data_IF_494686577464
#
_entry.id   IF_494686577464
#
_cell.length_a   1.000
_cell.length_b   1.000
_cell.length_c   1.000
_cell.angle_alpha   90.00
_cell.angle_beta   90.00
_cell.angle_gamma   90.00
#
_symmetry.space_group_name_H-M   'P 1'
#
loop_
_entity.id
_entity.type
_entity.pdbx_description
1 polymer ?
#
# COMPACT_ATOMS: atom_id res chain seq x y z
N UNK A 1 -1.06 -5.88 -18.66
CA UNK A 1 -0.53 -3.63 -19.09
C UNK A 1 -0.06 -3.43 -17.68
N UNK A 2 0.77 -2.35 -17.74
CA UNK A 2 1.33 -1.98 -16.42
C UNK A 2 0.51 -1.21 -15.43
N UNK A 3 0.10 -1.08 -14.29
CA UNK A 3 -0.59 -0.12 -13.83
C UNK A 3 0.39 0.86 -13.08
N UNK A 4 1.02 1.92 -13.30
CA UNK A 4 2.17 2.36 -12.78
C UNK A 4 1.45 4.22 -12.30
N UNK A 5 1.71 4.48 -10.96
CA UNK A 5 1.01 5.80 -10.50
C UNK A 5 2.22 6.39 -9.17
N UNK A 6 1.83 6.74 -8.92
CA UNK A 6 2.57 7.42 -7.63
C UNK A 6 1.58 8.18 -6.19
N UNK A 7 2.18 8.20 -4.89
CA UNK A 7 1.18 9.01 -4.17
C UNK A 7 0.87 10.48 -4.38
N UNK A 8 -0.43 11.08 -4.32
CA UNK A 8 -0.89 12.24 -5.00
C UNK A 8 -1.49 12.97 -3.68
N UNK A 9 -1.67 14.30 -3.35
CA UNK A 9 -2.33 15.02 -2.47
C UNK A 9 -3.88 15.46 -2.51
N UNK A 10 -4.91 14.68 -2.14
CA UNK A 10 -6.19 14.73 -1.97
C UNK A 10 -6.66 16.32 -1.54
N UNK A 11 -5.34 17.22 -1.50
CA UNK A 11 -6.45 18.61 -0.88
C UNK A 11 -7.66 19.58 -1.75
N UNK A 12 -6.78 19.52 -3.17
CA UNK A 12 -7.58 19.76 -4.32
C UNK A 12 -8.93 18.99 -4.71
N UNK A 13 -9.07 18.07 -4.07
CA UNK A 13 -10.44 17.08 -4.65
C UNK A 13 -10.00 16.27 -5.43
N UNK A 14 -11.56 15.02 -5.37
CA UNK A 14 -11.12 13.65 -6.11
C UNK A 14 -10.42 13.64 -7.74
N UNK A 15 -11.32 14.89 -8.50
CA UNK A 15 -11.27 14.58 -9.43
C UNK A 15 -9.84 15.44 -10.21
N UNK A 16 -9.41 16.64 -8.94
CA UNK A 16 -8.21 17.27 -10.00
C UNK A 16 -7.27 16.18 -9.32
N UNK A 17 -6.90 15.12 -8.26
CA UNK A 17 -5.83 14.01 -8.21
C UNK A 17 -6.06 13.14 -9.70
N UNK A 18 -6.95 13.11 -9.92
CA UNK A 18 -7.36 11.80 -11.53
C UNK A 18 -6.67 12.66 -12.38
N UNK A 19 -6.78 14.23 -12.44
CA UNK A 19 -6.32 14.78 -13.58
C UNK A 19 -4.79 15.20 -13.52
N UNK A 20 -4.40 15.08 -12.28
CA UNK A 20 -2.90 15.35 -11.89
C UNK A 20 -2.33 13.63 -12.18
N UNK A 21 -2.89 12.82 -11.86
CA UNK A 21 -2.50 11.76 -12.38
C UNK A 21 -2.29 11.26 -13.82
N UNK A 22 -3.12 12.12 -14.67
CA UNK A 22 -3.48 11.46 -16.17
C UNK A 22 -1.96 12.64 -17.07
N UNK A 23 -1.77 13.89 -16.12
CA UNK A 23 -0.99 14.93 -16.44
C UNK A 23 0.81 13.87 -16.10
N UNK A 24 1.01 13.60 -15.30
CA UNK A 24 1.91 12.92 -14.98
C UNK A 24 2.53 11.13 -15.78
N UNK A 25 1.34 10.71 -16.48
CA UNK A 25 1.54 9.67 -17.57
C UNK A 25 0.62 8.35 -16.31
N UNK A 26 0.66 8.62 -15.49
CA UNK A 26 -0.05 7.57 -14.46
C UNK A 26 -1.30 7.26 -14.95
N UNK A 27 -1.94 5.83 -14.44
CA UNK A 27 -3.01 5.53 -15.09
C UNK A 27 -3.33 4.01 -13.40
N UNK A 28 -3.10 4.50 -12.34
CA UNK A 28 -3.24 4.33 -11.05
C UNK A 28 -3.11 5.36 -9.94
N UNK A 29 -2.93 5.34 -8.91
CA UNK A 29 -2.25 6.18 -7.68
C UNK A 29 -2.98 5.84 -6.82
N UNK A 30 -2.00 6.41 -5.61
CA UNK A 30 -2.34 6.31 -4.47
C UNK A 30 -2.85 7.92 -3.58
N UNK A 31 -3.57 7.96 -2.53
CA UNK A 31 -3.82 9.05 -1.45
C UNK A 31 -4.06 8.77 -0.19
N UNK A 32 -4.07 9.42 0.82
CA UNK A 32 -4.21 9.67 2.07
C UNK A 32 -5.63 9.61 2.27
N UNK A 33 -6.54 8.78 3.12
CA UNK A 33 -7.86 9.15 2.92
C UNK A 33 -8.21 10.27 3.88
N UNK A 34 -7.75 10.31 5.18
CA UNK A 34 -7.24 11.99 5.86
C UNK A 34 -5.54 12.72 5.40
N UNK A 35 -5.77 13.67 6.72
CA UNK A 35 -4.46 14.15 6.93
C UNK A 35 -3.61 13.09 7.53
N UNK A 36 -2.26 12.48 6.95
CA UNK A 36 -1.72 10.99 7.29
C UNK A 36 -1.15 11.48 8.95
N UNK A 37 -0.96 13.10 9.19
CA UNK A 37 -0.29 13.33 10.52
C UNK A 37 -1.43 13.72 11.53
N UNK A 38 -2.66 13.71 11.15
CA UNK A 38 -3.74 13.85 12.15
C UNK A 38 -4.96 13.27 11.64
N UNK A 39 -5.97 13.47 12.58
CA UNK A 39 -7.72 12.87 12.18
C UNK A 39 -8.36 13.35 11.36
N UNK A 40 -8.07 14.83 10.99
CA UNK A 40 -9.20 15.07 10.15
C UNK A 40 -9.38 14.72 9.05
N UNK A 41 -10.56 14.09 8.77
CA UNK A 41 -11.06 14.21 7.03
C UNK A 41 -11.44 15.32 6.87
N UNK A 42 -11.17 15.31 5.00
CA UNK A 42 -12.33 16.54 4.26
C UNK A 42 -13.41 15.69 4.22
N UNK A 43 -14.93 16.20 4.54
CA UNK A 43 -15.73 16.03 4.05
C UNK A 43 -15.75 15.48 2.46
N UNK A 44 -16.72 13.96 2.63
CA UNK A 44 -16.16 13.75 1.09
C UNK A 44 -18.00 14.35 0.02
N UNK A 45 -17.33 14.81 -1.10
CA UNK A 45 -17.99 15.34 -1.93
C UNK A 45 -18.46 14.26 -3.34
N UNK A 46 -19.93 14.05 -2.82
CA UNK A 46 -19.88 12.52 -3.70
C UNK A 46 -19.99 12.76 -5.33
N UNK A 47 -20.31 14.11 -5.60
CA UNK A 47 -20.42 14.77 -7.17
C UNK A 47 -18.50 14.75 -7.57
N UNK A 48 -17.91 15.09 -7.19
CA UNK A 48 -16.83 15.05 -7.01
C UNK A 48 -15.84 13.77 -7.13
N UNK A 49 -16.37 12.87 -6.11
CA UNK A 49 -15.71 11.16 -6.29
C UNK A 49 -16.56 10.63 -7.74
N UNK A 50 -17.97 11.18 -7.85
CA UNK A 50 -18.51 10.67 -9.56
C UNK A 50 -17.58 10.59 -10.31
N UNK A 51 -17.31 11.98 -10.39
CA UNK A 51 -16.65 12.73 -11.46
C UNK A 51 -14.96 12.19 -11.74
N UNK A 52 -14.35 11.62 -10.43
CA UNK A 52 -13.30 11.03 -10.64
C UNK A 52 -13.41 9.66 -11.09
N UNK A 53 -14.72 8.98 -10.74
CA UNK A 53 -14.72 7.84 -11.14
C UNK A 53 -15.27 7.57 -13.13
N UNK A 54 -15.90 8.52 -13.62
CA UNK A 54 -15.61 8.36 -14.61
C UNK A 54 -14.53 8.96 -15.51
N UNK A 55 -13.60 9.97 -15.06
CA UNK A 55 -12.11 9.99 -15.40
C UNK A 55 -11.58 9.08 -15.29
N UNK A 56 -11.50 7.65 -14.11
CA UNK A 56 -10.92 6.70 -14.50
C UNK A 56 -11.37 6.05 -15.58
N UNK A 57 -12.66 5.75 -15.74
CA UNK A 57 -13.55 4.91 -16.67
C UNK A 57 -12.89 5.37 -18.19
N UNK A 58 -12.93 6.57 -18.55
CA UNK A 58 -12.79 7.21 -19.67
C UNK A 58 -11.04 7.02 -20.52
N UNK A 59 -10.35 6.85 -19.13
CA UNK A 59 -8.65 6.30 -19.27
C UNK A 59 -8.04 5.06 -19.23
N UNK A 60 -8.98 4.34 -18.66
CA UNK A 60 -8.64 3.08 -18.59
C UNK A 60 -7.78 3.09 -17.05
N UNK A 61 -8.15 3.46 -15.84
CA UNK A 61 -7.31 3.49 -14.86
C UNK A 61 -7.50 2.00 -14.57
N UNK A 62 -6.60 1.66 -13.43
CA UNK A 62 -6.19 0.68 -12.65
C UNK A 62 -7.07 0.60 -11.45
N UNK A 63 -7.01 -0.20 -10.44
CA UNK A 63 -7.67 0.27 -9.00
C UNK A 63 -6.38 1.24 -8.35
N UNK A 64 -7.25 2.35 -7.73
CA UNK A 64 -6.38 2.94 -6.58
C UNK A 64 -6.45 2.54 -5.38
N UNK A 65 -5.21 3.28 -4.62
CA UNK A 65 -5.07 2.66 -3.56
C UNK A 65 -5.19 3.64 -2.63
N UNK A 66 -6.08 3.85 -1.52
CA UNK A 66 -6.11 4.60 -0.66
C UNK A 66 -5.57 4.00 0.75
N UNK A 67 -5.00 5.17 1.56
CA UNK A 67 -3.90 4.72 2.39
C UNK A 67 -4.61 5.13 3.65
N UNK A 68 -4.40 4.47 4.87
CA UNK A 68 -4.60 4.90 6.15
C UNK A 68 -3.89 5.91 6.30
N UNK A 69 -3.83 6.93 7.49
CA UNK A 69 -3.14 8.17 8.12
C UNK A 69 -2.00 6.72 8.92
N UNK A 70 -0.80 7.30 9.25
CA UNK A 70 0.31 6.87 10.00
C UNK A 70 -0.02 7.14 11.54
N UNK A 71 -1.35 7.96 11.71
CA UNK A 71 -1.71 7.83 13.03
C UNK A 71 -2.41 6.94 13.59
N UNK A 72 -2.74 5.95 12.50
CA UNK A 72 -3.28 4.49 13.03
C UNK A 72 -2.40 3.55 14.09
N UNK A 73 -2.84 2.82 14.92
CA UNK A 73 -2.16 1.78 15.57
C UNK A 73 -2.99 0.55 16.04
N UNK A 74 -3.37 -0.20 15.47
CA UNK A 74 -4.83 -1.13 16.10
C UNK A 74 -4.12 -1.67 17.38
N UNK A 75 -2.78 -2.33 17.11
CA UNK A 75 -2.16 -2.88 18.35
C UNK A 75 -1.42 -2.24 18.91
N UNK A 76 -1.63 -0.99 19.23
CA UNK A 76 -0.81 -0.58 20.29
C UNK A 76 -1.16 -0.78 21.78
N UNK A 77 -0.51 -1.06 22.65
CA UNK A 77 -0.82 -1.17 24.28
C UNK A 77 -1.78 -0.07 25.29
N UNK A 78 -2.08 1.10 24.36
CA UNK A 78 -2.84 1.99 24.64
C UNK A 78 -4.20 1.78 24.05
N UNK A 79 -5.01 1.61 24.59
CA UNK A 79 -6.65 1.70 24.47
C UNK A 79 -7.06 2.61 23.23
N UNK A 80 -7.22 3.95 23.89
CA UNK A 80 -7.67 4.92 23.23
C UNK A 80 -7.10 4.71 21.76
N UNK A 81 -5.88 4.28 21.52
CA UNK A 81 -4.86 4.33 20.07
C UNK A 81 -5.69 3.35 19.17
N UNK A 82 -5.92 2.17 20.13
CA UNK A 82 -6.79 0.88 19.49
C UNK A 82 -8.28 1.62 18.81
N UNK A 83 -8.92 2.55 19.95
CA UNK A 83 -10.20 2.58 19.54
C UNK A 83 -10.39 3.67 18.34
N UNK A 84 -9.69 4.65 18.41
CA UNK A 84 -9.10 5.61 17.75
C UNK A 84 -8.77 5.13 15.75
N UNK A 85 -7.55 3.80 16.01
CA UNK A 85 -7.96 3.56 14.59
C UNK A 85 -9.21 2.41 14.63
N UNK A 86 -9.35 1.97 14.66
CA UNK A 86 -11.02 1.40 15.01
C UNK A 86 -12.37 2.51 14.33
N UNK A 87 -12.32 3.19 14.82
CA UNK A 87 -12.90 4.47 14.58
C UNK A 87 -13.03 5.22 12.97
N UNK A 88 -11.36 5.29 12.73
CA UNK A 88 -10.56 5.80 12.01
C UNK A 88 -10.80 5.03 10.61
N UNK A 89 -10.52 3.53 11.21
CA UNK A 89 -10.61 2.22 9.63
C UNK A 89 -12.06 2.64 8.84
N UNK A 90 -12.85 2.49 10.00
CA UNK A 90 -14.10 2.35 9.94
C UNK A 90 -14.72 3.63 9.33
N UNK A 91 -14.89 4.86 9.18
CA UNK A 91 -14.77 6.17 8.58
C UNK A 91 -14.15 6.28 7.16
N UNK A 92 -13.22 5.97 7.10
CA UNK A 92 -12.56 5.80 5.78
C UNK A 92 -12.86 4.73 5.13
N UNK A 93 -13.28 3.53 5.61
CA UNK A 93 -13.80 2.01 5.03
C UNK A 93 -15.56 2.81 4.33
N UNK A 94 -16.09 3.88 5.09
CA UNK A 94 -17.61 4.22 4.56
C UNK A 94 -17.40 5.49 3.57
N UNK A 95 -16.64 5.76 3.46
CA UNK A 95 -16.13 7.04 2.99
C UNK A 95 -15.67 6.42 1.48
N UNK A 96 -14.67 5.57 1.18
CA UNK A 96 -14.55 4.64 -0.32
C UNK A 96 -14.79 3.78 -0.53
N UNK A 97 -16.67 3.81 -0.05
CA UNK A 97 -17.84 3.44 -0.97
C UNK A 97 -18.40 4.14 -1.94
N UNK A 98 -17.92 5.65 -1.98
CA UNK A 98 -18.01 6.43 -2.58
C UNK A 98 -16.89 6.18 -3.98
N UNK A 99 -16.11 5.79 -3.66
CA UNK A 99 -15.02 4.98 -4.60
C UNK A 99 -15.03 3.39 -4.99
N UNK A 100 -16.02 3.09 -5.11
CA UNK A 100 -15.65 1.27 -5.39
C UNK A 100 -14.82 0.48 -5.81
N UNK A 101 -14.95 -0.38 -5.64
CA UNK A 101 -13.56 -1.21 -6.54
C UNK A 101 -12.21 -0.71 -6.54
N UNK A 102 -11.68 -0.01 -5.47
CA UNK A 102 -10.46 0.02 -5.33
C UNK A 102 -9.71 -0.74 -3.84
N UNK A 103 -8.52 -0.16 -3.38
CA UNK A 103 -8.10 -0.51 -2.00
C UNK A 103 -7.69 0.30 -1.06
N UNK A 104 -7.77 -0.12 0.20
CA UNK A 104 -7.82 0.77 1.51
C UNK A 104 -6.44 -0.19 1.98
N UNK A 105 -5.12 0.69 2.02
CA UNK A 105 -3.85 -0.07 2.19
C UNK A 105 -3.70 0.84 3.77
N UNK A 106 -3.22 -0.25 4.50
CA UNK A 106 -2.48 -0.03 5.73
C UNK A 106 -1.90 -0.73 6.47
N UNK A 107 -0.68 -0.01 7.56
CA UNK A 107 0.58 -0.84 8.14
C UNK A 107 0.03 -1.13 9.09
N UNK A 108 -0.01 -2.52 9.76
CA UNK A 108 -0.80 -3.69 10.04
C UNK A 108 -0.55 -2.84 11.47
N UNK A 109 0.41 -2.35 12.13
CA UNK A 109 0.83 -1.78 13.07
C UNK A 109 2.04 -1.64 14.19
N UNK A 110 2.25 -1.14 15.26
CA UNK A 110 3.50 -2.18 16.21
C UNK A 110 2.86 -2.34 17.71
N UNK A 111 3.14 -3.64 17.88
CA UNK A 111 2.53 -3.94 19.20
C UNK A 111 3.19 -3.23 20.51
N UNK A 112 3.72 -2.03 20.58
CA UNK A 112 4.42 -1.06 21.82
C UNK A 112 4.95 -2.10 22.78
N UNK A 113 5.65 -3.18 22.53
CA UNK A 113 6.03 -3.88 24.27
C UNK A 113 5.45 -4.96 24.65
N UNK A 114 3.97 -5.24 24.08
CA UNK A 114 3.19 -6.55 24.27
C UNK A 114 3.23 -7.80 23.49
N UNK A 115 4.05 -8.22 22.79
CA UNK A 115 4.13 -9.49 21.98
C UNK A 115 3.71 -9.13 20.90
N UNK A 116 4.26 -10.26 19.95
CA UNK A 116 3.58 -10.42 18.71
C UNK A 116 2.45 -10.72 18.59
N UNK A 117 2.05 -11.66 19.60
CA UNK A 117 1.28 -12.61 19.45
C UNK A 117 -0.27 -11.57 19.72
N UNK A 118 0.32 -10.89 20.81
CA UNK A 118 -0.90 -10.18 21.36
C UNK A 118 -1.51 -8.92 20.31
N UNK A 119 -0.23 -8.26 19.71
CA UNK A 119 -0.34 -7.21 18.50
C UNK A 119 -1.07 -8.33 17.04
N UNK A 120 -1.06 -8.84 16.86
CA UNK A 120 -1.50 -10.28 15.75
C UNK A 120 -3.00 -10.42 16.07
N UNK A 121 -3.49 -10.30 17.46
CA UNK A 121 -4.92 -10.92 17.46
C UNK A 121 -5.37 -9.19 17.67
N UNK A 122 -5.09 -8.71 18.20
CA UNK A 122 -5.69 -6.90 18.27
C UNK A 122 -5.69 -6.35 17.11
N UNK A 123 -5.03 -6.52 16.11
CA UNK A 123 -5.38 -6.06 14.16
C UNK A 123 -6.48 -7.35 13.96
N UNK A 124 -6.32 -8.37 14.35
CA UNK A 124 -7.85 -8.60 13.69
C UNK A 124 -8.80 -8.63 14.20
N UNK A 125 -8.53 -8.23 15.43
CA UNK A 125 -9.73 -7.60 16.54
C UNK A 125 -10.33 -6.62 15.80
N UNK A 126 -9.76 -6.00 15.39
CA UNK A 126 -9.70 -4.35 14.49
C UNK A 126 -10.68 -4.19 13.27
N UNK A 127 -9.84 -5.20 12.82
CA UNK A 127 -10.40 -5.65 11.14
C UNK A 127 -11.75 -6.27 11.36
N UNK A 128 -12.21 -7.28 12.30
CA UNK A 128 -13.10 -8.18 12.55
C UNK A 128 -13.91 -6.83 12.87
N UNK A 129 -13.50 -6.01 13.61
CA UNK A 129 -14.55 -4.78 14.25
C UNK A 129 -15.15 -3.81 12.64
N UNK A 130 -14.62 -3.47 11.76
CA UNK A 130 -15.05 -2.64 10.84
C UNK A 130 -15.25 -3.57 9.16
N UNK A 131 -15.08 -4.76 9.03
CA UNK A 131 -15.15 -5.15 7.38
C UNK A 131 -16.47 -5.72 7.65
N UNK A 132 -17.31 -5.28 6.53
CA UNK A 132 -18.74 -5.60 6.62
C UNK A 132 -18.58 -6.43 5.19
N UNK A 133 -19.28 -7.47 4.93
CA UNK A 133 -19.89 -8.25 3.63
C UNK A 133 -19.98 -7.86 2.84
N UNK A 134 -20.82 -6.79 2.45
CA UNK A 134 -21.28 -5.98 1.61
C UNK A 134 -20.52 -5.33 1.03
N UNK A 135 -19.31 -4.32 1.80
CA UNK A 135 -18.25 -3.62 1.29
C UNK A 135 -17.66 -3.99 -0.20
N UNK A 136 -17.43 -3.08 -0.84
CA UNK A 136 -16.75 -2.98 -2.05
C UNK A 136 -15.50 -2.58 -2.41
N UNK A 137 -14.83 -1.98 -1.10
CA UNK A 137 -13.17 -1.85 -0.73
C UNK A 137 -12.63 -2.66 -0.56
N UNK A 138 -11.41 -3.30 -0.60
CA UNK A 138 -10.87 -4.76 -0.62
C UNK A 138 -9.72 -3.73 0.63
N UNK A 139 -9.48 -4.27 2.07
CA UNK A 139 -8.37 -4.04 3.00
C UNK A 139 -7.14 -4.42 2.32
N UNK A 140 -6.34 -3.92 2.76
CA UNK A 140 -4.73 -4.79 2.26
C UNK A 140 -3.88 -4.43 3.52
N UNK A 141 -3.19 -5.53 3.56
CA UNK A 141 -2.12 -5.16 4.91
C UNK A 141 -0.86 -5.25 4.28
N UNK A 142 0.07 -4.31 4.59
CA UNK A 142 1.09 -3.71 4.16
C UNK A 142 2.30 -4.65 4.97
N UNK A 143 3.24 -5.14 3.79
CA UNK A 143 4.69 -5.74 4.18
C UNK A 143 5.44 -4.31 4.69
N UNK A 144 6.06 -4.79 6.15
CA UNK A 144 6.43 -4.01 6.37
C UNK A 144 8.27 -3.81 7.08
N UNK A 145 8.87 -3.11 6.95
CA UNK A 145 10.57 -3.26 7.33
C UNK A 145 10.71 -4.10 9.11
N UNK A 146 9.81 -4.32 9.23
CA UNK A 146 9.92 -4.48 10.68
C UNK A 146 10.89 -4.18 11.77
N UNK A 147 10.50 -2.48 11.93
CA UNK A 147 11.23 -1.77 12.58
C UNK A 147 10.64 -1.83 13.99
N UNK A 148 11.67 -1.78 14.75
CA UNK A 148 11.01 -1.81 16.39
C UNK A 148 10.46 -2.82 16.84
N UNK A 149 8.97 -2.96 16.98
CA UNK A 149 7.84 -3.39 17.07
C UNK A 149 7.11 -3.60 16.16
N UNK A 150 7.12 -3.50 15.04
CA UNK A 150 6.43 -2.98 14.56
C UNK A 150 5.96 -4.71 13.37
N UNK A 151 5.07 -4.49 13.22
CA UNK A 151 4.05 -6.39 12.77
C UNK A 151 4.59 -6.53 11.38
N UNK A 152 4.55 -7.13 10.72
CA UNK A 152 4.11 -7.24 9.03
C UNK A 152 5.60 -7.36 8.31
N UNK A 153 6.56 -7.53 9.12
CA UNK A 153 7.78 -7.51 8.71
C UNK A 153 8.11 -9.18 8.69
N UNK A 154 7.39 -10.21 8.80
CA UNK A 154 7.43 -11.52 8.40
C UNK A 154 6.19 -11.53 7.54
N UNK A 155 5.77 -12.42 6.15
CA UNK A 155 5.26 -13.19 6.08
C UNK A 155 4.19 -13.49 6.78
N UNK A 156 4.46 -14.38 7.49
CA UNK A 156 4.44 -15.31 8.28
C UNK A 156 2.75 -14.23 9.48
N UNK A 157 3.74 -13.51 9.83
CA UNK A 157 2.79 -12.44 10.78
C UNK A 157 1.93 -11.65 10.00
N UNK A 158 1.70 -11.52 8.91
CA UNK A 158 0.75 -11.06 8.04
C UNK A 158 -0.35 -12.53 7.62
N UNK A 159 0.24 -13.44 7.69
CA UNK A 159 -0.68 -14.84 7.28
C UNK A 159 -1.77 -15.15 8.60
N UNK A 160 -0.55 -14.73 9.69
CA UNK A 160 -1.70 -14.72 11.27
C UNK A 160 -2.67 -14.03 11.23
N UNK A 161 -2.66 -12.70 11.23
CA UNK A 161 -3.44 -11.78 11.29
C UNK A 161 -4.69 -12.05 10.51
N UNK A 162 -4.62 -12.73 8.89
CA UNK A 162 -5.28 -12.65 8.17
C UNK A 162 -6.14 -14.33 8.52
N UNK A 163 -5.26 -15.14 8.98
CA UNK A 163 -5.91 -16.08 9.55
C UNK A 163 -7.40 -16.23 10.65
N UNK A 164 -6.82 -14.74 11.14
CA UNK A 164 -7.96 -14.44 12.59
C UNK A 164 -8.99 -13.20 11.98
N UNK A 165 -9.14 -13.18 10.82
CA UNK A 165 -10.28 -12.28 10.20
C UNK A 165 -10.93 -12.81 9.19
N UNK A 166 -12.15 -12.78 9.79
CA UNK A 166 -13.72 -13.31 9.20
C UNK A 166 -14.18 -13.35 7.87
N UNK A 167 -13.35 -11.98 7.13
CA UNK A 167 -13.65 -11.62 6.00
C UNK A 167 -11.98 -11.14 5.13
N UNK A 168 -12.25 -11.86 3.76
CA UNK A 168 -10.95 -11.54 2.86
C UNK A 168 -10.62 -10.29 2.89
N UNK A 169 -8.81 -10.22 3.64
CA UNK A 169 -7.96 -9.20 3.45
C UNK A 169 -7.33 -9.66 2.12
N UNK A 170 -6.13 -8.55 1.67
CA UNK A 170 -5.25 -8.48 0.34
C UNK A 170 -4.43 -7.95 1.39
N UNK A 171 -3.21 -8.05 0.16
CA UNK A 171 -1.89 -7.53 0.83
C UNK A 171 -1.13 -6.76 -0.42
N UNK A 172 -0.82 -5.73 0.40
CA UNK A 172 0.63 -4.40 -0.35
C UNK A 172 1.83 -5.27 -0.13
N UNK A 173 2.34 -5.30 -1.25
CA UNK A 173 4.12 -5.68 -1.17
C UNK A 173 4.59 -4.73 -1.17
N UNK A 174 5.44 -3.47 -0.24
CA UNK A 174 6.14 -2.64 -0.39
C UNK A 174 8.12 -3.34 -0.95
N UNK A 175 8.39 -2.83 -2.23
CA UNK A 175 9.54 -3.34 -2.27
C UNK A 175 10.62 -2.87 -1.26
N UNK A 176 10.70 -1.87 -0.89
CA UNK A 176 11.37 -1.35 0.29
C UNK A 176 11.44 -1.68 1.11
N UNK A 177 10.04 -1.99 1.70
CA UNK A 177 10.17 -2.79 3.44
C UNK A 177 9.88 -4.09 3.47
N UNK A 178 10.19 -4.72 2.12
CA UNK A 178 10.24 -6.35 2.27
C UNK A 178 12.02 -6.86 2.14
N UNK A 179 12.66 -5.52 1.73
CA UNK A 179 13.94 -5.38 1.17
C UNK A 179 14.82 -4.83 3.14
N UNK A 180 14.22 -4.24 2.98
CA UNK A 180 14.46 -4.00 4.66
C UNK A 180 14.16 -4.76 5.62
N UNK A 181 13.59 -5.47 5.29
CA UNK A 181 13.02 -6.59 6.41
C UNK A 181 13.97 -7.82 6.33
N UNK A 182 14.81 -8.02 5.07
CA UNK A 182 15.72 -8.92 5.06
C UNK A 182 15.56 -9.85 3.67
N UNK A 183 14.32 -9.84 2.93
CA UNK A 183 13.79 -10.72 1.66
C UNK A 183 14.73 -10.22 0.41
N UNK A 184 15.31 -10.93 0.17
CA UNK A 184 16.56 -10.28 -1.02
C UNK A 184 16.13 -10.55 -2.24
N UNK A 185 15.01 -9.25 -2.54
CA UNK A 185 14.20 -9.14 -4.31
C UNK A 185 15.05 -8.54 -5.20
N UNK A 186 16.80 -8.15 -4.63
CA UNK A 186 17.69 -7.74 -6.01
C UNK A 186 18.49 -9.49 -6.19
N UNK A 187 18.58 -9.94 -5.57
CA UNK A 187 19.38 -11.41 -5.78
C UNK A 187 18.14 -12.65 -6.16
N UNK A 188 17.25 -12.52 -5.59
CA UNK A 188 16.38 -13.77 -5.50
C UNK A 188 14.54 -13.39 -5.81
N UNK A 189 14.28 -12.59 -6.46
CA UNK A 189 13.24 -12.05 -6.73
C UNK A 189 11.96 -13.06 -6.42
N UNK A 190 12.32 -14.28 -6.86
CA UNK A 190 11.51 -15.61 -7.63
C UNK A 190 11.55 -16.14 -6.14
N UNK A 191 12.57 -16.73 -5.56
CA UNK A 191 12.74 -17.11 -4.20
C UNK A 191 11.49 -16.24 -3.34
N UNK A 192 11.91 -15.46 -2.89
CA UNK A 192 11.28 -14.39 -2.41
C UNK A 192 9.73 -14.37 -2.47
N UNK A 193 9.07 -14.41 -3.69
CA UNK A 193 7.56 -14.33 -4.31
C UNK A 193 7.40 -16.06 -4.30
N UNK A 194 8.11 -16.93 -3.90
CA UNK A 194 7.27 -18.37 -4.05
C UNK A 194 6.81 -18.09 -2.36
N UNK A 195 8.17 -18.01 -2.03
CA UNK A 195 7.94 -17.88 -0.68
C UNK A 195 6.17 -16.89 0.21
N UNK A 196 6.17 -16.05 -0.44
CA UNK A 196 5.35 -15.37 -0.56
C UNK A 196 3.84 -15.82 -0.58
N UNK A 197 3.93 -16.78 -2.01
CA UNK A 197 3.08 -17.58 -2.32
C UNK A 197 2.74 -18.76 -1.40
N UNK A 198 3.78 -19.76 -0.91
CA UNK A 198 3.44 -20.62 0.36
C UNK A 198 2.99 -19.91 1.52
N UNK A 199 3.18 -18.85 1.86
CA UNK A 199 2.71 -18.58 3.28
C UNK A 199 2.00 -17.59 3.35
N UNK A 200 1.26 -16.68 2.26
CA UNK A 200 0.10 -16.02 1.95
C UNK A 200 -0.74 -16.63 1.09
N UNK A 201 -0.12 -16.29 -0.23
CA UNK A 201 -1.11 -16.93 -1.24
C UNK A 201 -0.86 -15.69 -2.48
N UNK A 202 -0.38 -15.67 -3.30
CA UNK A 202 -0.30 -15.21 -5.00
C UNK A 202 -1.34 -14.43 -5.22
N UNK A 203 -2.61 -14.99 -4.76
CA UNK A 203 -3.97 -14.74 -4.65
C UNK A 203 -4.24 -13.52 -3.87
N UNK A 204 -3.85 -13.32 -2.55
CA UNK A 204 -4.11 -12.39 -1.76
C UNK A 204 -3.04 -11.25 -2.20
N UNK A 205 -1.71 -11.34 -2.84
CA UNK A 205 -1.83 -9.87 -3.54
C UNK A 205 -2.24 -8.74 -4.52
N UNK A 206 -2.33 -7.72 -3.86
CA UNK A 206 -3.22 -6.71 -5.12
C UNK A 206 -2.36 -5.38 -5.26
N UNK A 207 -1.39 -4.97 -4.53
CA UNK A 207 -1.03 -3.73 -4.87
C UNK A 207 0.65 -4.12 -4.50
N UNK A 208 1.36 -3.18 -5.48
CA UNK A 208 2.84 -2.99 -4.97
C UNK A 208 3.41 -1.28 -4.95
N UNK A 209 4.32 -1.39 -3.28
CA UNK A 209 4.74 0.25 -3.47
C UNK A 209 5.68 0.00 -4.04
N UNK A 210 6.48 0.50 -5.10
CA UNK A 210 7.56 0.25 -6.09
C UNK A 210 8.50 1.01 -5.71
N UNK A 211 9.19 1.27 -4.00
CA UNK A 211 9.91 1.97 -3.58
C UNK A 211 11.28 1.29 -3.65
N UNK A 212 12.64 2.21 -3.91
CA UNK A 212 13.73 1.82 -3.70
C UNK A 212 14.34 1.91 -2.29
N UNK A 213 15.06 1.35 -1.57
CA UNK A 213 15.64 1.87 -0.21
C UNK A 213 17.11 2.53 -0.32
N UNK A 214 17.30 3.32 0.95
CA UNK A 214 18.67 4.44 0.96
C UNK A 214 20.00 2.96 1.83
N UNK A 215 19.39 1.75 1.88
CA UNK A 215 19.55 0.75 3.03
C UNK A 215 19.97 -0.07 2.53
N UNK A 216 21.21 -1.20 2.73
CA UNK A 216 21.35 -2.23 2.57
C UNK A 216 19.90 -3.89 2.64
N UNK A 217 19.97 -4.70 2.16
CA UNK A 217 19.15 -5.63 2.82
C UNK A 217 19.15 -6.15 4.14
N UNK A 218 18.10 -6.20 4.64
CA UNK A 218 18.14 -6.15 6.24
C UNK A 218 18.19 -5.04 7.62
N UNK A 219 18.49 -4.29 6.72
CA UNK A 219 18.26 -2.95 8.06
C UNK A 219 17.44 -2.64 9.34
N UNK A 220 16.21 -3.23 8.69
CA UNK A 220 15.39 -2.58 9.38
C UNK A 220 15.07 -1.28 9.99
N UNK A 221 14.97 -0.15 8.56
CA UNK A 221 15.12 1.22 8.53
C UNK A 221 13.64 1.52 8.09
N UNK A 222 12.74 1.42 7.01
CA UNK A 222 11.83 2.16 6.77
C UNK A 222 12.41 3.41 6.03
N UNK A 223 13.27 3.50 4.87
CA UNK A 223 13.70 4.80 4.33
C UNK A 223 13.73 4.83 2.99
N UNK A 224 12.53 5.41 2.26
CA UNK A 224 12.20 5.17 0.81
C UNK A 224 13.34 5.89 -0.20
N UNK A 225 14.23 5.51 -1.02
CA UNK A 225 14.73 6.71 -1.76
C UNK A 225 14.14 6.55 -3.63
N UNK A 226 14.26 7.45 -4.08
CA UNK A 226 14.29 7.53 -4.84
C UNK A 226 14.63 6.18 -6.56
N UNK A 227 13.57 5.83 -7.48
CA UNK A 227 14.38 4.96 -8.35
C UNK A 227 15.88 4.08 -8.61
N UNK A 228 16.32 5.67 -8.93
CA UNK A 228 17.66 5.41 -9.14
C UNK A 228 18.80 6.27 -8.20
N UNK A 229 18.19 6.20 -7.07
CA UNK A 229 18.94 6.73 -5.75
C UNK A 229 19.25 6.05 -4.79
N UNK A 230 18.64 4.43 -4.56
CA UNK A 230 19.03 3.82 -3.77
C UNK A 230 20.19 2.66 -4.00
N UNK A 231 19.62 1.50 -2.66
CA UNK A 231 21.00 0.54 -2.76
C UNK A 231 20.19 -0.62 -3.53
N UNK A 232 19.14 -0.87 -3.93
CA UNK A 232 18.78 -1.60 -5.33
C UNK A 232 18.76 -1.28 -6.43
N UNK A 233 19.65 -1.63 -7.04
CA UNK A 233 20.16 -1.68 -8.77
C UNK A 233 19.03 -1.71 -9.48
N UNK A 234 19.14 -0.13 -10.41
CA UNK A 234 17.67 -0.37 -11.70
C UNK A 234 17.20 -1.84 -12.21
N UNK A 235 18.03 -2.66 -12.42
CA UNK A 235 17.69 -4.38 -13.20
C UNK A 235 16.87 -4.54 -12.04
N UNK A 236 17.26 -4.98 -10.77
CA UNK A 236 15.80 -5.50 -9.67
C UNK A 236 14.61 -4.91 -9.62
N UNK A 237 14.92 -3.50 -10.09
CA UNK A 237 13.41 -2.80 -10.09
C UNK A 237 13.21 -3.06 -11.40
N UNK A 238 13.38 -3.78 -12.59
CA UNK A 238 13.15 -3.80 -13.96
C UNK A 238 12.60 -5.17 -14.14
N UNK A 239 12.87 -6.03 -12.86
CA UNK A 239 12.64 -7.69 -12.66
C UNK A 239 10.91 -7.75 -12.09
N UNK A 240 11.08 -6.67 -11.09
CA UNK A 240 10.38 -6.56 -10.18
C UNK A 240 8.83 -6.07 -11.37
N UNK A 241 8.73 -4.97 -11.90
CA UNK A 241 7.87 -4.23 -13.25
C UNK A 241 7.49 -5.34 -14.43
N UNK A 242 8.54 -6.51 -14.59
CA UNK A 242 8.27 -7.42 -15.83
C UNK A 242 7.67 -8.62 -15.26
N UNK A 243 7.82 -9.09 -13.84
CA UNK A 243 7.69 -10.20 -13.43
C UNK A 243 6.11 -10.33 -13.32
N UNK A 244 6.27 -11.92 -13.74
CA UNK A 244 4.68 -12.18 -14.69
C UNK A 244 3.73 -12.60 -12.98
N UNK A 245 4.05 -12.68 -11.47
CA UNK A 245 3.07 -12.75 -10.61
C UNK A 245 2.64 -11.65 -10.15
N UNK A 246 3.35 -10.34 -10.92
CA UNK A 246 3.28 -9.13 -10.57
C UNK A 246 3.01 -8.20 -11.36
N UNK A 247 2.24 -9.23 -12.34
CA UNK A 247 1.18 -8.45 -13.78
C UNK A 247 0.19 -8.12 -13.36
N UNK A 248 -0.43 -6.63 -13.78
CA UNK A 248 -1.70 -6.12 -14.19
C UNK A 248 -2.13 -5.48 -12.22
N UNK A 249 -1.09 -5.74 -11.73
CA UNK A 249 -1.33 -4.75 -10.19
C UNK A 249 -0.89 -3.87 -9.90
N UNK A 250 -1.59 -2.71 -9.64
CA UNK A 250 -1.35 -0.97 -9.27
C UNK A 250 -0.04 -1.54 -8.65
N UNK A 251 1.63 -0.53 -8.97
CA UNK A 251 2.55 -0.22 -9.23
C UNK A 251 2.74 1.22 -8.66
N UNK A 252 2.95 1.43 -7.09
CA UNK A 252 2.78 2.88 -6.49
C UNK A 252 4.03 3.54 -6.22
N UNK A 253 4.41 4.53 -7.03
CA UNK A 253 6.02 5.45 -6.08
C UNK A 253 5.60 6.12 -4.67
N UNK A 254 5.94 5.74 -3.93
CA UNK A 254 6.32 6.94 -2.51
C UNK A 254 7.56 7.39 -2.62
N UNK A 255 7.97 7.13 -3.28
CA UNK A 255 9.71 7.85 -3.50
C UNK A 255 9.55 9.22 -2.85
N UNK A 256 10.95 9.93 -2.61
CA UNK A 256 10.50 11.10 -1.97
C UNK A 256 10.87 12.22 -3.18
N UNK A 257 9.76 12.30 -4.12
CA UNK A 257 10.01 12.96 -5.71
C UNK A 257 8.77 14.47 -5.48
N UNK A 258 8.89 15.32 -6.02
CA UNK A 258 7.92 16.10 -6.28
C UNK A 258 7.20 15.33 -7.66
N UNK A 259 6.11 16.11 -8.71
CA UNK A 259 5.07 16.29 -9.51
C UNK A 259 6.11 15.68 -10.71
N UNK A 260 7.28 16.78 -10.98
CA UNK A 260 8.11 16.26 -11.99
C UNK A 260 9.02 15.46 -12.03
N UNK A 261 9.66 14.69 -10.45
CA UNK A 261 10.15 13.28 -10.45
C UNK A 261 9.14 11.83 -10.87
N UNK A 262 7.92 12.35 -10.40
CA UNK A 262 7.03 11.08 -10.04
C UNK A 262 6.71 10.85 -11.75
N UNK A 263 6.30 11.96 -12.67
CA UNK A 263 6.51 11.98 -13.66
C UNK A 263 7.84 11.04 -14.81
N UNK A 264 9.08 11.51 -14.49
CA UNK A 264 10.04 11.10 -14.75
C UNK A 264 10.40 9.56 -14.24
N UNK A 265 10.03 8.70 -13.06
CA UNK A 265 9.65 7.56 -12.84
C UNK A 265 8.68 6.88 -13.40
N UNK A 266 7.54 7.43 -13.20
CA UNK A 266 6.48 6.71 -14.37
C UNK A 266 7.05 6.29 -15.55
N UNK A 267 7.85 7.22 -16.23
CA UNK A 267 8.15 6.58 -17.72
C UNK A 267 9.11 6.28 -17.87
N UNK A 268 9.93 5.90 -16.66
CA UNK A 268 10.97 5.18 -16.28
C UNK A 268 10.45 3.96 -16.36
N UNK A 269 9.19 3.59 -15.74
CA UNK A 269 8.79 1.96 -15.83
C UNK A 269 7.89 1.71 -16.70
N UNK A 270 7.73 2.70 -17.58
CA UNK A 270 7.46 2.24 -18.20
C UNK A 270 8.30 1.80 -20.12
N UNK A 271 8.85 2.71 -19.55
CA UNK A 271 10.27 2.31 -21.02
C UNK A 271 11.08 0.39 -20.26
N UNK A 272 10.90 0.33 -19.15
CA UNK A 272 11.56 -0.71 -18.23
C UNK A 272 10.26 -1.91 -18.69
N UNK A 273 9.08 -1.98 -18.73
CA UNK A 273 8.05 -2.88 -19.17
C UNK A 273 8.18 -3.40 -20.46
N UNK A 274 8.46 -2.20 -20.97
CA UNK A 274 8.05 -2.34 -23.26
C UNK A 274 9.80 -3.07 -23.46
N UNK A 275 10.92 -2.84 -22.41
CA UNK A 275 12.14 -3.54 -22.70
C UNK A 275 12.12 -5.13 -22.42
N UNK A 276 10.96 -5.77 -21.47
CA UNK A 276 10.85 -7.15 -21.02
C UNK A 276 9.67 -8.00 -21.56
#
# INVERSE_FOLDING_TARGET
MLYAGCHLSASEGFLAMGRTALSLGANTFQFFTRNPRGSRARAMDPADAAALRQLLADHGFGPLVAHAPYTINPCSKEPRTREFAVQTMADDLDRLEHLPGNYYNLHPGSHTGQGTETGIRQIAQALNAVLRPEQRTTVLLETMAGKGTELGGQFLELREIMDRVALPVGVCLDTCHVWDAGYDICGDLDGVLTEFDRVIGLDRLRAVHLNNSLNPCGSHKDRHAVLLGGAMPLEAIRRVVNHPALRGLPMVLETPNDLPGYAAEIRLLRQLAEEG
#
